data_IF_470432119193
#
_entry.id   IF_470432119193
#
_cell.length_a   1.000
_cell.length_b   1.000
_cell.length_c   1.000
_cell.angle_alpha   90.00
_cell.angle_beta   90.00
_cell.angle_gamma   90.00
#
_symmetry.space_group_name_H-M   'P 1'
#
loop_
_entity.id
_entity.type
_entity.pdbx_description
1 polymer ?
#
# COMPACT_ATOMS: atom_id res chain seq x y z
N UNK A 1 7.11 -1.85 -34.62
CA UNK A 1 7.53 -2.75 -33.41
C UNK A 1 7.63 -1.51 -32.19
N UNK A 2 6.73 -2.12 -31.37
CA UNK A 2 6.58 -1.38 -30.13
C UNK A 2 7.57 -1.56 -29.43
N UNK A 3 8.54 0.03 -28.94
CA UNK A 3 9.89 -0.09 -28.45
C UNK A 3 9.32 -0.88 -27.10
N UNK A 4 9.74 -1.67 -26.21
CA UNK A 4 9.61 -1.71 -24.78
C UNK A 4 10.42 -0.55 -24.13
N UNK A 5 10.29 -0.24 -22.94
CA UNK A 5 11.48 0.60 -22.54
C UNK A 5 11.67 -0.24 -21.33
N UNK A 6 13.06 -0.94 -21.37
CA UNK A 6 13.60 -1.06 -20.28
C UNK A 6 13.85 0.29 -19.03
N UNK A 7 13.05 -0.28 -18.00
CA UNK A 7 13.03 1.04 -16.77
C UNK A 7 14.37 0.12 -15.87
N UNK A 8 14.89 1.70 -15.63
CA UNK A 8 15.86 1.48 -14.76
C UNK A 8 15.30 1.03 -13.78
N UNK A 9 16.20 -0.27 -12.37
CA UNK A 9 16.06 -0.91 -11.54
C UNK A 9 16.11 0.15 -10.61
N UNK A 10 15.31 0.33 -9.54
CA UNK A 10 15.60 0.52 -8.24
C UNK A 10 16.07 -0.06 -6.82
N UNK A 11 16.85 0.33 -6.03
CA UNK A 11 17.81 -0.34 -5.05
C UNK A 11 18.24 0.33 -3.89
N UNK A 12 17.42 1.47 -3.92
CA UNK A 12 17.24 2.57 -2.72
C UNK A 12 16.38 2.10 -1.73
N UNK A 13 16.46 2.57 -0.49
CA UNK A 13 15.59 2.50 0.60
C UNK A 13 14.18 2.86 0.11
N UNK A 14 13.33 1.88 0.11
CA UNK A 14 11.74 1.74 0.19
C UNK A 14 11.58 2.43 1.03
N UNK A 15 9.65 3.01 0.86
CA UNK A 15 8.79 3.79 1.94
C UNK A 15 7.83 3.47 0.87
N UNK A 16 6.58 3.23 2.12
CA UNK A 16 5.22 3.42 1.97
C UNK A 16 4.41 4.74 1.62
N UNK A 17 4.74 5.62 2.22
CA UNK A 17 4.62 7.17 1.67
C UNK A 17 5.49 7.43 0.79
N UNK A 18 4.43 7.99 -0.22
CA UNK A 18 4.61 8.49 -1.63
C UNK A 18 5.90 9.53 -1.42
N UNK A 19 5.61 10.80 -0.80
CA UNK A 19 6.42 12.00 -0.32
C UNK A 19 7.97 11.63 -0.20
N UNK A 20 8.04 10.29 0.58
CA UNK A 20 9.92 9.92 0.87
C UNK A 20 9.81 9.19 0.26
N UNK A 21 9.37 8.18 -0.66
CA UNK A 21 9.82 7.52 -1.78
C UNK A 21 10.14 8.20 -2.93
N UNK A 22 9.51 8.97 -3.09
CA UNK A 22 9.97 9.87 -4.30
C UNK A 22 10.88 10.75 -4.21
N UNK A 23 11.52 11.06 -3.00
CA UNK A 23 12.30 12.01 -2.26
C UNK A 23 13.90 11.06 -2.28
N UNK A 24 13.63 9.36 -1.95
CA UNK A 24 15.12 8.51 -1.61
C UNK A 24 14.90 8.21 -3.63
N UNK A 25 13.98 8.32 -4.43
CA UNK A 25 14.11 8.17 -5.79
C UNK A 25 14.87 9.28 -6.32
N UNK A 26 14.31 10.62 -6.01
CA UNK A 26 15.21 11.47 -6.79
C UNK A 26 16.89 11.60 -6.12
N UNK A 27 16.80 10.84 -5.31
CA UNK A 27 18.56 11.07 -4.67
C UNK A 27 19.22 10.27 -5.75
N UNK A 28 18.83 9.05 -5.89
CA UNK A 28 19.62 8.30 -7.15
C UNK A 28 19.53 8.44 -8.75
N UNK A 29 17.83 8.98 -8.49
CA UNK A 29 17.46 9.48 -10.31
C UNK A 29 17.16 10.95 -10.37
N UNK A 30 18.02 11.42 -10.76
CA UNK A 30 17.75 12.93 -10.20
C UNK A 30 16.86 13.73 -11.37
N UNK A 31 16.52 12.96 -12.53
CA UNK A 31 15.54 13.74 -13.63
C UNK A 31 14.25 12.73 -13.35
N UNK A 32 13.71 12.24 -11.99
CA UNK A 32 13.05 11.62 -11.74
C UNK A 32 11.54 12.47 -11.85
N UNK A 33 10.38 12.49 -12.29
CA UNK A 33 9.45 13.01 -12.26
C UNK A 33 8.02 12.36 -12.40
N UNK A 34 7.47 12.05 -11.00
CA UNK A 34 6.32 11.49 -10.43
C UNK A 34 4.63 11.40 -11.71
N UNK A 35 5.23 12.42 -12.23
CA UNK A 35 4.03 13.21 -13.65
C UNK A 35 4.29 12.49 -14.53
N UNK A 36 5.27 12.18 -14.73
CA UNK A 36 6.18 11.18 -16.23
C UNK A 36 6.56 10.06 -16.19
N UNK A 37 5.66 8.33 -16.72
CA UNK A 37 6.07 7.30 -16.62
C UNK A 37 7.51 6.78 -16.98
N UNK A 38 7.64 7.92 -18.38
CA UNK A 38 8.99 7.79 -18.50
C UNK A 38 10.16 7.40 -17.56
N UNK A 39 9.97 8.49 -16.63
CA UNK A 39 11.27 8.77 -15.65
C UNK A 39 10.93 7.62 -14.32
N UNK A 40 9.84 6.70 -14.15
CA UNK A 40 9.76 5.46 -13.35
C UNK A 40 10.26 5.09 -13.02
N UNK A 41 11.23 4.64 -12.34
CA UNK A 41 12.45 3.68 -11.52
C UNK A 41 10.84 2.20 -11.91
N UNK A 42 11.72 0.88 -12.28
CA UNK A 42 11.29 -0.08 -11.85
C UNK A 42 11.42 -0.57 -10.21
N UNK A 43 10.67 -1.26 -9.31
CA UNK A 43 10.29 -1.58 -8.10
C UNK A 43 10.84 -2.64 -8.01
N UNK A 44 11.32 -4.17 -7.49
CA UNK A 44 11.09 -5.23 -7.52
C UNK A 44 10.97 -5.56 -5.62
N UNK A 45 9.93 -6.43 -5.78
CA UNK A 45 9.70 -7.08 -4.72
C UNK A 45 10.18 -7.26 -3.48
N UNK A 46 11.92 -7.49 -3.75
CA UNK A 46 12.84 -7.53 -3.03
C UNK A 46 13.24 -6.39 -2.81
N UNK A 47 13.35 -5.38 -3.37
CA UNK A 47 13.46 -4.15 -2.76
C UNK A 47 12.51 -3.43 -1.91
N UNK A 48 11.15 -3.82 -2.26
CA UNK A 48 9.90 -3.74 -0.96
C UNK A 48 10.54 -4.11 0.15
N UNK A 49 10.62 -5.54 0.31
CA UNK A 49 10.85 -6.68 1.48
C UNK A 49 12.09 -6.59 2.43
N UNK A 50 13.48 -5.58 1.70
CA UNK A 50 14.54 -5.18 2.51
C UNK A 50 13.70 -4.39 3.68
N UNK A 51 12.55 -3.76 3.51
CA UNK A 51 12.20 -2.91 4.96
C UNK A 51 10.95 -3.96 5.43
N UNK A 52 10.09 -4.70 4.91
CA UNK A 52 8.89 -5.21 5.44
C UNK A 52 8.26 -5.87 4.55
N UNK A 53 8.13 -7.46 5.07
CA UNK A 53 7.28 -8.14 4.40
C UNK A 53 6.16 -7.95 4.17
N UNK A 54 5.74 -8.37 2.81
CA UNK A 54 4.52 -7.55 2.22
C UNK A 54 3.61 -7.96 1.50
N UNK A 55 2.64 -8.08 2.03
CA UNK A 55 1.61 -8.93 1.85
C UNK A 55 0.88 -8.50 0.73
N UNK A 56 0.81 -7.69 0.24
CA UNK A 56 -0.40 -6.76 -0.63
C UNK A 56 -0.86 -5.53 0.26
N UNK A 57 -0.57 -5.62 1.14
CA UNK A 57 -0.87 -4.60 2.33
C UNK A 57 0.21 -3.46 3.00
N UNK A 58 0.44 -2.55 2.86
CA UNK A 58 -0.05 -1.19 2.59
C UNK A 58 -0.02 -0.60 0.98
N UNK A 59 -1.15 0.01 0.56
CA UNK A 59 -1.30 0.48 -0.86
C UNK A 59 -0.02 1.17 -1.24
N UNK A 60 0.26 0.68 -2.63
CA UNK A 60 1.77 0.97 -2.84
C UNK A 60 1.72 2.52 -3.59
N UNK A 61 2.86 3.40 -3.29
CA UNK A 61 2.67 4.33 -3.66
C UNK A 61 2.70 4.60 -4.90
N UNK A 62 1.71 5.45 -6.01
CA UNK A 62 1.84 5.39 -7.55
C UNK A 62 3.33 6.55 -7.87
N UNK A 63 2.93 6.69 -9.32
CA UNK A 63 4.64 7.62 -9.82
C UNK A 63 5.43 6.28 -9.37
N UNK A 64 5.44 5.06 -9.49
CA UNK A 64 6.72 3.92 -9.41
C UNK A 64 6.19 2.55 -10.50
N UNK A 65 7.23 2.43 -11.21
CA UNK A 65 6.66 1.00 -11.93
C UNK A 65 7.36 -0.44 -10.69
N UNK A 66 5.54 -1.37 -10.60
CA UNK A 66 6.39 -2.61 -9.86
C UNK A 66 6.37 -3.58 -10.29
N UNK A 67 7.29 -4.68 -9.87
CA UNK A 67 7.55 -6.01 -10.35
C UNK A 67 5.97 -6.57 -10.09
N UNK A 68 5.80 -7.62 -11.31
CA UNK A 68 3.98 -8.27 -11.31
C UNK A 68 3.85 -8.99 -10.14
N UNK A 69 5.19 -9.76 -9.39
CA UNK A 69 5.03 -10.44 -8.09
C UNK A 69 4.54 -9.88 -6.91
N UNK A 70 4.78 -8.24 -6.59
CA UNK A 70 4.25 -7.36 -6.16
C UNK A 70 2.55 -7.24 -6.64
N UNK A 71 2.91 -6.62 -7.02
CA UNK A 71 1.51 -6.63 -7.87
C UNK A 71 0.26 -7.69 -7.50
N UNK A 72 0.96 -8.81 -7.77
CA UNK A 72 -0.04 -10.55 -7.69
C UNK A 72 0.00 -10.34 -6.13
N UNK A 73 0.22 -10.15 -5.46
CA UNK A 73 -0.14 -9.79 -3.73
C UNK A 73 -1.04 -8.79 -3.28
N UNK A 74 -0.95 -7.58 -3.87
CA UNK A 74 -2.02 -6.78 -3.86
C UNK A 74 -3.51 -7.34 -4.78
N UNK A 75 -3.51 -8.10 -5.39
CA UNK A 75 -4.84 -8.80 -6.33
C UNK A 75 -5.06 -9.47 -5.67
N UNK A 76 -4.09 -10.18 -5.04
CA UNK A 76 -4.72 -11.44 -4.09
C UNK A 76 -5.17 -11.48 -2.59
N UNK A 77 -4.95 -10.21 -2.40
CA UNK A 77 -5.38 -9.49 -1.18
C UNK A 77 -6.61 -8.83 -1.17
N UNK A 78 -7.41 -8.16 -2.28
CA UNK A 78 -8.33 -7.62 -2.52
C UNK A 78 -9.51 -8.41 -3.83
N UNK A 79 -10.44 -8.59 -3.48
CA UNK A 79 -11.77 -8.92 -4.63
C UNK A 79 -11.30 -8.13 -6.17
N UNK A 80 -12.01 -8.63 -6.90
CA UNK A 80 -12.18 -8.05 -8.15
C UNK A 80 -13.00 -6.47 -7.76
N UNK A 81 -14.39 -6.83 -7.01
CA UNK A 81 -15.41 -5.68 -6.80
C UNK A 81 -14.66 -4.56 -5.91
N UNK A 82 -14.13 -5.05 -5.14
CA UNK A 82 -13.19 -3.91 -4.09
C UNK A 82 -11.72 -3.25 -5.08
N UNK A 83 -11.17 -3.76 -5.91
CA UNK A 83 -10.60 -3.04 -6.81
C UNK A 83 -11.03 -2.39 -7.83
N UNK A 84 -12.19 -2.72 -8.62
CA UNK A 84 -13.09 -1.81 -9.01
C UNK A 84 -13.15 -0.54 -8.35
N UNK A 85 -14.56 -0.63 -6.98
CA UNK A 85 -14.86 0.40 -5.97
C UNK A 85 -13.42 0.98 -5.91
N UNK A 86 -11.94 0.50 -5.51
CA UNK A 86 -10.94 0.91 -5.48
C UNK A 86 -10.42 2.44 -6.54
N UNK A 87 -10.28 1.81 -7.96
CA UNK A 87 -10.40 2.35 -9.23
C UNK A 87 -11.44 3.06 -9.21
N UNK A 88 -12.46 3.30 -8.98
CA UNK A 88 -13.23 4.12 -9.27
C UNK A 88 -13.65 5.50 -7.96
N UNK A 89 -13.01 5.13 -7.02
CA UNK A 89 -12.44 5.91 -6.03
C UNK A 89 -11.51 7.04 -6.33
N UNK A 90 -10.37 5.99 -6.34
CA UNK A 90 -8.61 6.69 -5.96
C UNK A 90 -8.06 6.88 -7.66
N UNK A 91 -9.11 6.80 -8.56
CA UNK A 91 -8.67 6.77 -10.25
C UNK A 91 -8.14 5.55 -11.02
N UNK A 92 -8.16 5.25 -12.15
CA UNK A 92 -8.28 3.85 -12.70
C UNK A 92 -6.82 3.20 -12.40
N UNK A 93 -6.69 2.29 -12.44
CA UNK A 93 -5.32 1.18 -12.27
C UNK A 93 -4.35 1.75 -12.80
N UNK A 94 -4.70 2.23 -14.33
CA UNK A 94 -3.60 2.24 -15.84
C UNK A 94 -3.26 3.59 -14.89
N UNK A 95 -4.04 4.73 -14.35
CA UNK A 95 -3.53 5.81 -13.83
C UNK A 95 -2.82 6.24 -12.86
N UNK A 96 -2.79 5.16 -12.33
CA UNK A 96 -1.91 5.09 -10.74
C UNK A 96 -0.32 4.25 -11.39
N UNK A 97 -1.05 3.05 -11.91
CA UNK A 97 0.15 2.07 -11.78
C UNK A 97 0.63 1.84 -14.03
N UNK A 98 1.01 2.81 -14.77
CA UNK A 98 0.38 2.44 -16.22
C UNK A 98 1.37 1.51 -16.64
N UNK A 99 2.47 0.95 -15.99
CA UNK A 99 3.35 0.28 -16.41
C UNK A 99 2.93 -1.21 -15.97
N UNK A 100 2.14 -1.28 -15.23
CA UNK A 100 1.58 -2.88 -14.64
C UNK A 100 0.15 -2.94 -15.16
N UNK A 101 -0.77 -2.03 -15.77
CA UNK A 101 -1.97 -2.25 -16.10
C UNK A 101 -2.38 -1.48 -17.20
N UNK A 102 -3.02 -1.99 -17.50
CA UNK A 102 -3.48 -1.82 -19.36
C UNK A 102 -4.59 -0.97 -19.09
N UNK A 103 -5.49 -0.04 -20.33
CA UNK A 103 -6.15 0.84 -20.16
C UNK A 103 -7.64 0.16 -19.89
N UNK A 104 -8.12 -0.50 -19.91
CA UNK A 104 -9.02 -1.64 -18.77
C UNK A 104 -8.88 -1.61 -17.72
N UNK A 105 -7.95 -1.08 -17.06
CA UNK A 105 -7.36 -1.60 -15.42
C UNK A 105 -7.01 -3.15 -15.78
N UNK A 106 -6.43 -4.24 -16.13
CA UNK A 106 -6.51 -5.33 -16.40
C UNK A 106 -5.01 -5.30 -16.20
N UNK A 107 -4.51 -6.59 -15.45
CA UNK A 107 -2.85 -6.52 -15.24
C UNK A 107 -1.85 -6.85 -16.34
N UNK A 108 -1.07 -6.10 -16.72
CA UNK A 108 -0.50 -6.38 -18.16
C UNK A 108 0.69 -7.70 -17.74
N UNK A 109 1.10 -8.55 -18.75
CA UNK A 109 1.69 -9.79 -18.44
C UNK A 109 3.20 -9.17 -18.79
N UNK A 110 3.59 -8.52 -19.54
CA UNK A 110 5.07 -7.65 -19.29
C UNK A 110 5.21 -6.53 -18.75
N UNK A 111 5.61 -5.77 -18.23
CA UNK A 111 5.92 -4.80 -17.46
C UNK A 111 6.60 -3.71 -18.78
N UNK A 112 5.94 -2.72 -18.83
CA UNK A 112 6.98 -1.78 -19.84
C UNK A 112 5.07 -0.99 -20.49
N UNK A 113 5.74 0.11 -21.23
CA UNK A 113 4.47 1.02 -21.37
C UNK A 113 5.02 1.47 -22.91
N UNK A 114 4.35 1.40 -24.15
CA UNK A 114 4.57 1.47 -25.58
C UNK A 114 3.83 2.94 -25.97
N UNK A 115 5.02 3.71 -26.88
CA UNK A 115 5.15 4.89 -27.01
C UNK A 115 3.43 5.34 -27.15
N UNK A 116 2.49 4.63 -28.32
CA UNK A 116 0.83 4.94 -27.52
C UNK A 116 0.29 4.75 -26.15
N UNK A 117 0.34 4.13 -25.45
CA UNK A 117 -0.09 4.22 -23.87
C UNK A 117 0.65 5.22 -23.30
N UNK A 118 1.87 5.83 -23.79
CA UNK A 118 2.21 7.03 -23.03
C UNK A 118 1.64 8.25 -23.64
N UNK A 119 1.23 8.31 -24.72
CA UNK A 119 0.63 9.40 -25.44
C UNK A 119 -1.07 9.23 -24.98
N UNK A 120 -1.43 8.01 -24.82
CA UNK A 120 -2.92 8.26 -24.08
C UNK A 120 -3.25 8.65 -22.60
N UNK A 121 -1.71 8.07 -21.81
CA UNK A 121 -2.04 8.33 -20.41
C UNK A 121 -1.44 10.38 -20.22
N UNK A 122 -0.50 10.48 -21.08
CA UNK A 122 -0.31 11.78 -20.90
C UNK A 122 -1.59 12.80 -21.31
N UNK A 123 -2.23 12.65 -23.01
CA UNK A 123 -3.37 12.79 -22.89
C UNK A 123 -4.33 13.28 -21.71
N UNK A 124 -4.41 12.08 -20.79
CA UNK A 124 -5.45 12.24 -19.91
C UNK A 124 -4.84 12.99 -18.76
N UNK A 125 -3.69 12.88 -18.40
CA UNK A 125 -2.80 13.60 -17.56
C UNK A 125 -2.85 14.93 -17.22
N UNK A 126 -3.14 15.65 -18.71
CA UNK A 126 -2.53 17.17 -19.23
C UNK A 126 -4.17 17.48 -19.58
N UNK A 127 -5.08 16.89 -19.77
CA UNK A 127 -6.18 17.42 -19.78
C UNK A 127 -7.44 16.52 -18.43
N UNK A 128 -6.39 16.78 -17.73
CA UNK A 128 -7.40 17.75 -16.36
C UNK A 128 -7.62 19.44 -16.85
N UNK A 129 -8.66 19.03 -17.26
CA UNK A 129 -10.35 19.16 -16.50
C UNK A 129 -11.31 19.34 -17.71
N UNK A 130 -12.35 18.79 -16.59
CA UNK A 130 -13.89 19.38 -17.40
C UNK A 130 -14.40 18.48 -18.59
N UNK A 131 -14.77 17.22 -18.28
CA UNK A 131 -15.90 16.88 -19.28
C UNK A 131 -16.77 15.72 -18.47
N UNK A 132 -18.08 15.50 -18.78
CA UNK A 132 -18.53 14.51 -18.24
C UNK A 132 -18.28 13.16 -19.25
N UNK A 133 -18.61 12.09 -18.61
CA UNK A 133 -18.30 10.26 -19.09
C UNK A 133 -20.32 10.30 -19.93
N UNK A 134 -20.02 10.46 -21.53
CA UNK A 134 -21.54 9.92 -22.16
C UNK A 134 -21.89 8.29 -21.53
N UNK A 135 -21.86 8.12 -20.80
CA UNK A 135 -22.62 6.52 -20.72
C UNK A 135 -24.22 6.64 -20.87
N UNK A 136 -24.21 6.36 -22.27
CA UNK A 136 -25.64 5.67 -22.53
C UNK A 136 -25.87 4.31 -21.86
N UNK A 137 -26.79 3.89 -21.35
CA UNK A 137 -27.21 3.13 -21.06
C UNK A 137 -28.87 3.14 -20.67
N UNK A 138 -29.35 2.96 -21.41
CA UNK A 138 -31.14 2.22 -20.86
C UNK A 138 -30.78 1.28 -19.54
N UNK A 139 -31.44 1.24 -18.55
CA UNK A 139 -32.78 0.51 -17.54
C UNK A 139 -33.89 1.00 -17.28
N UNK A 140 -34.81 0.52 -17.85
CA UNK A 140 -36.22 1.06 -17.18
C UNK A 140 -36.76 0.87 -15.72
N UNK A 141 -37.49 1.25 -15.88
CA UNK A 141 -38.44 0.95 -14.06
C UNK A 141 -37.98 0.65 -13.29
N UNK A 142 -38.15 0.49 -12.01
CA UNK A 142 -39.30 0.15 -11.03
C UNK A 142 -39.13 1.01 -9.68
N UNK A 143 -39.89 1.60 -9.04
CA UNK A 143 -40.18 2.17 -7.56
C UNK A 143 -40.59 0.75 -6.62
N UNK A 144 -40.69 1.11 -5.67
CA UNK A 144 -41.27 1.18 -4.80
C UNK A 144 -41.16 2.17 -3.26
N UNK A 145 -42.32 3.34 -3.27
CA UNK A 145 -42.54 3.81 -2.41
C UNK A 145 -42.39 3.53 -0.67
N UNK A 146 -41.47 4.14 0.20
CA UNK A 146 -41.70 4.02 1.66
C UNK A 146 -41.91 5.65 2.30
N UNK A 147 -42.82 5.70 2.69
CA UNK A 147 -42.82 7.11 3.57
C UNK A 147 -42.10 7.06 5.23
N UNK A 148 -41.77 8.02 5.37
CA UNK A 148 -41.51 8.49 6.43
C UNK A 148 -41.94 10.21 6.65
N UNK A 149 -43.59 10.73 7.19
CA UNK A 149 -43.73 11.54 7.81
C UNK A 149 -43.23 12.09 9.00
N UNK A 150 -42.97 13.27 9.50
CA UNK A 150 -43.80 13.91 10.19
C UNK A 150 -42.86 15.20 10.43
N UNK A 151 -43.47 16.21 10.37
CA UNK A 151 -43.51 17.63 11.24
C UNK A 151 -43.11 18.78 9.99
N UNK A 152 -44.20 19.58 10.32
CA UNK A 152 -44.43 20.88 9.77
C UNK A 152 -45.66 21.79 10.80
N UNK A 153 -46.10 22.98 10.47
CA UNK A 153 -44.79 24.01 10.92
C UNK A 153 -45.20 25.54 11.98
N UNK A 154 -44.75 26.29 12.53
CA UNK A 154 -45.03 27.36 11.94
C UNK A 154 -43.49 28.34 12.01
N UNK A 155 -43.65 29.54 11.45
CA UNK A 155 -44.36 30.40 10.89
C UNK A 155 -43.68 31.56 9.92
N UNK A 156 -44.50 32.50 8.81
CA UNK A 156 -43.83 33.78 8.50
C UNK A 156 -42.18 33.75 7.96
N UNK A 157 -41.69 34.06 6.81
CA UNK A 157 -41.99 35.35 6.62
C UNK A 157 -41.27 35.18 4.93
N UNK A 158 -41.65 36.27 3.99
CA UNK A 158 -41.14 36.71 2.49
C UNK A 158 -40.90 35.84 1.60
N UNK A 159 -41.72 35.34 0.82
CA UNK A 159 -41.26 35.88 -0.92
C UNK A 159 -41.10 37.06 -1.10
N UNK A 160 -40.14 37.29 -2.07
CA UNK A 160 -40.19 37.83 -3.12
C UNK A 160 -40.96 37.80 -4.19
N UNK A 161 -42.13 38.11 -4.55
CA UNK A 161 -43.04 38.18 -5.49
C UNK A 161 -42.31 37.68 -6.46
N UNK A 162 -43.18 36.35 -7.37
CA UNK A 162 -42.49 35.80 -8.80
C UNK A 162 -43.39 36.65 -9.73
N UNK A 163 -43.24 37.96 -9.50
CA UNK A 163 -43.81 38.67 -10.82
C UNK A 163 -43.31 37.85 -12.03
N UNK A 164 -44.14 37.20 -12.19
CA UNK A 164 -44.24 36.73 -14.24
C UNK A 164 -44.31 38.34 -14.81
N UNK A 165 -43.93 38.54 -15.56
CA UNK A 165 -44.17 39.86 -16.37
C UNK A 165 -44.79 38.97 -17.92
N UNK A 166 -45.76 38.40 -17.07
CA UNK A 166 -46.75 38.72 -18.26
C UNK A 166 -47.48 39.80 -18.33
N UNK A 167 -46.20 40.44 -19.46
CA UNK A 167 -46.55 42.00 -19.42
C UNK A 167 -47.52 42.07 -20.74
N UNK A 168 -48.75 42.68 -19.91
CA UNK A 168 -50.25 42.60 -20.93
C UNK A 168 -50.12 42.99 -22.25
N UNK A 169 -49.83 42.07 -23.21
CA UNK A 169 -50.39 42.11 -24.90
C UNK A 169 -52.20 42.40 -24.18
N UNK A 170 -52.05 44.06 -23.92
CA UNK A 170 -53.64 44.55 -23.78
C UNK A 170 -53.93 44.19 -25.68
N UNK A 171 -54.71 43.27 -26.27
CA UNK A 171 -54.98 43.38 -27.61
C UNK A 171 -56.37 44.96 -27.65
N UNK A 172 -54.89 45.60 -28.24
CA UNK A 172 -55.34 46.85 -28.63
C UNK A 172 -56.58 46.52 -30.07
N UNK A 173 -57.74 46.98 -29.42
CA UNK A 173 -58.72 46.43 -30.48
C UNK A 173 -58.01 47.21 -31.47
N UNK A 174 -58.20 46.55 -32.87
CA UNK A 174 -57.77 46.81 -34.28
C UNK A 174 -59.03 47.34 -35.01
N UNK A 175 -58.88 48.72 -34.46
CA UNK A 175 -59.28 49.79 -34.99
C UNK A 175 -58.49 49.71 -36.53
N UNK A 176 -58.77 49.59 -37.72
CA UNK A 176 -58.42 49.92 -38.98
C UNK A 176 -57.98 51.05 -39.86
N UNK A 177 -56.77 51.57 -39.42
CA UNK A 177 -56.33 52.84 -39.78
C UNK A 177 -55.47 52.62 -40.88
N UNK A 178 -56.62 53.52 -42.32
CA UNK A 178 -56.52 53.03 -43.64
C UNK A 178 -55.34 54.14 -44.39
N UNK A 179 -54.40 54.85 -43.19
CA UNK A 179 -52.55 55.87 -43.35
C UNK A 179 -52.06 54.82 -43.54
N UNK A 180 -51.02 54.96 -44.68
CA UNK A 180 -49.98 54.33 -45.02
C UNK A 180 -49.08 54.38 -44.16
N UNK A 181 -48.62 55.11 -43.86
CA UNK A 181 -47.82 55.54 -42.45
C UNK A 181 -48.07 54.50 -41.36
N UNK A 182 -49.93 54.83 -41.04
CA UNK A 182 -49.89 54.12 -39.87
C UNK A 182 -49.72 52.38 -40.27
N UNK A 183 -50.26 51.62 -41.17
CA UNK A 183 -49.95 50.58 -41.23
C UNK A 183 -48.55 49.98 -41.10
N UNK A 184 -47.83 51.12 -41.49
CA UNK A 184 -46.29 50.56 -41.67
C UNK A 184 -45.95 50.82 -39.92
N UNK A 185 -45.63 51.85 -39.37
CA UNK A 185 -45.78 51.66 -38.05
C UNK A 185 -46.23 50.52 -37.14
N UNK A 186 -47.32 50.01 -37.29
CA UNK A 186 -48.00 48.75 -36.82
C UNK A 186 -47.20 47.47 -37.63
N UNK A 187 -46.60 47.36 -38.47
CA UNK A 187 -45.80 45.97 -38.96
C UNK A 187 -44.43 46.03 -38.31
N UNK A 188 -44.11 47.43 -38.49
CA UNK A 188 -42.50 47.44 -37.44
C UNK A 188 -42.61 47.43 -36.11
N UNK A 189 -44.04 47.94 -35.44
CA UNK A 189 -44.35 47.03 -33.99
C UNK A 189 -44.50 45.95 -33.68
N UNK A 190 -45.12 45.52 -34.03
CA UNK A 190 -45.24 44.18 -34.36
C UNK A 190 -44.05 43.19 -34.69
N UNK A 191 -43.52 43.57 -35.57
CA UNK A 191 -41.73 43.06 -35.52
C UNK A 191 -41.01 42.91 -34.62
N UNK A 192 -40.90 44.24 -33.80
CA UNK A 192 -40.07 44.40 -32.75
C UNK A 192 -40.71 43.80 -31.47
N UNK A 193 -42.06 43.63 -31.49
CA UNK A 193 -42.46 42.58 -30.10
C UNK A 193 -41.94 41.24 -30.31
N UNK A 194 -42.13 40.69 -31.79
CA UNK A 194 -41.92 39.60 -32.10
C UNK A 194 -40.23 39.25 -31.72
N UNK A 195 -39.28 40.09 -32.07
CA UNK A 195 -38.07 40.07 -31.80
C UNK A 195 -37.70 40.51 -30.71
N UNK A 196 -38.31 41.00 -29.33
CA UNK A 196 -38.30 41.19 -28.10
C UNK A 196 -38.56 39.33 -27.38
N UNK A 197 -39.68 39.20 -28.13
CA UNK A 197 -40.27 37.95 -27.61
C UNK A 197 -39.19 37.19 -27.43
N UNK A 198 -38.42 37.02 -28.46
CA UNK A 198 -37.59 35.85 -28.92
C UNK A 198 -36.04 36.07 -28.36
N UNK A 199 -36.15 37.26 -27.78
CA UNK A 199 -34.50 37.67 -27.42
C UNK A 199 -35.12 37.57 -25.92
N UNK A 200 -36.15 37.67 -25.22
CA UNK A 200 -36.76 37.10 -24.08
C UNK A 200 -36.40 35.83 -23.74
N UNK A 201 -37.10 34.85 -24.62
CA UNK A 201 -36.70 33.54 -24.27
C UNK A 201 -35.67 32.97 -24.80
N UNK A 202 -34.38 33.75 -25.52
CA UNK A 202 -33.46 33.64 -25.49
C UNK A 202 -32.69 33.40 -24.25
N UNK A 203 -33.26 34.88 -23.52
CA UNK A 203 -32.15 35.30 -21.48
C UNK A 203 -32.65 34.08 -20.60
N UNK A 204 -33.83 33.91 -20.96
CA UNK A 204 -34.43 32.66 -20.02
C UNK A 204 -33.73 31.14 -20.10
N UNK A 205 -33.92 30.76 -21.45
CA UNK A 205 -32.52 29.73 -21.82
C UNK A 205 -31.06 29.51 -21.15
N UNK A 206 -30.73 30.86 -21.63
CA UNK A 206 -29.48 31.38 -21.05
C UNK A 206 -29.06 31.34 -19.32
N UNK A 207 -30.31 32.07 -18.79
CA UNK A 207 -30.16 31.72 -17.49
C UNK A 207 -30.50 30.88 -16.89
N UNK A 208 -31.33 29.69 -17.52
CA UNK A 208 -31.42 28.22 -16.73
C UNK A 208 -29.73 27.47 -17.08
N UNK A 209 -29.43 27.70 -18.27
CA UNK A 209 -27.80 26.96 -18.77
C UNK A 209 -26.91 27.55 -17.48
N UNK A 210 -27.15 29.45 -16.94
CA UNK A 210 -25.94 29.57 -16.34
C UNK A 210 -26.32 29.00 -14.81
N UNK A 211 -27.89 28.49 -14.30
CA UNK A 211 -27.90 27.86 -12.74
C UNK A 211 -27.51 26.21 -13.23
N UNK A 212 -27.83 25.74 -14.00
CA UNK A 212 -27.18 24.20 -14.30
C UNK A 212 -25.44 24.05 -14.04
N UNK A 213 -24.93 24.75 -14.63
CA UNK A 213 -23.64 25.05 -14.87
C UNK A 213 -23.00 25.18 -13.60
N UNK A 214 -23.53 26.08 -12.80
CA UNK A 214 -23.03 26.41 -11.37
C UNK A 214 -23.53 25.11 -10.47
N UNK A 215 -24.59 24.41 -10.45
CA UNK A 215 -24.83 23.22 -9.98
C UNK A 215 -23.75 22.74 -9.85
N UNK A 216 -23.45 21.85 -11.89
CA UNK A 216 -22.70 21.15 -11.89
C UNK A 216 -20.90 21.71 -11.03
N UNK A 217 -20.84 23.00 -11.45
CA UNK A 217 -19.21 23.44 -10.82
C UNK A 217 -19.22 23.21 -9.06
N UNK A 218 -20.57 23.34 -7.91
CA UNK A 218 -20.25 23.07 -7.23
C UNK A 218 -20.34 21.58 -6.77
N UNK A 219 -21.16 20.73 -7.31
CA UNK A 219 -20.94 19.28 -7.30
C UNK A 219 -19.20 18.68 -7.28
N UNK A 220 -18.82 19.61 -8.38
CA UNK A 220 -17.27 19.30 -9.05
C UNK A 220 -16.19 19.71 -7.65
N UNK A 221 -16.47 20.67 -7.53
CA UNK A 221 -15.72 21.14 -5.92
C UNK A 221 -15.49 20.54 -5.02
N UNK A 222 -16.80 19.64 -4.77
CA UNK A 222 -17.26 18.78 -3.41
C UNK A 222 -16.78 17.54 -3.90
N UNK A 223 -16.80 16.91 -5.12
CA UNK A 223 -16.22 15.77 -5.34
C UNK A 223 -14.55 15.70 -5.21
N UNK A 224 -13.86 17.07 -5.96
CA UNK A 224 -12.24 17.37 -5.53
C UNK A 224 -12.08 17.27 -4.01
N UNK A 225 -12.81 17.52 -3.01
CA UNK A 225 -12.65 17.88 -1.48
C UNK A 225 -12.64 16.43 -0.86
N UNK A 226 -13.76 15.59 -1.46
CA UNK A 226 -13.73 14.13 -0.87
C UNK A 226 -12.82 13.54 -1.46
N UNK A 227 -12.19 13.98 -2.81
CA UNK A 227 -10.89 12.95 -3.50
C UNK A 227 -9.96 12.83 -2.28
N UNK A 228 -9.71 14.58 -1.78
CA UNK A 228 -8.46 15.01 -1.15
C UNK A 228 -8.62 14.18 0.54
N UNK A 229 -9.96 14.27 0.92
CA UNK A 229 -9.84 13.77 2.01
C UNK A 229 -9.72 12.25 2.09
N UNK A 230 -10.04 11.18 0.96
CA UNK A 230 -9.72 9.63 1.06
C UNK A 230 -8.52 9.34 0.82
N UNK A 231 -7.67 10.74 -0.07
CA UNK A 231 -6.21 10.60 -0.37
C UNK A 231 -5.16 10.87 1.11
N UNK A 232 -5.62 11.67 1.83
CA UNK A 232 -5.05 12.18 3.34
C UNK A 232 -5.40 10.63 4.12
N UNK A 233 -6.53 10.25 4.20
CA UNK A 233 -6.49 9.27 5.11
C UNK A 233 -6.27 7.82 4.55
N UNK A 234 -5.85 7.88 3.72
CA UNK A 234 -4.55 6.68 2.66
C UNK A 234 -3.08 7.01 2.60
N UNK A 235 -2.98 7.67 3.03
CA UNK A 235 -1.48 8.38 3.04
C UNK A 235 -1.59 8.02 4.78
N UNK A 236 -2.42 8.58 5.70
CA UNK A 236 -2.25 8.36 7.12
C UNK A 236 -2.04 6.60 7.49
N UNK A 237 -3.01 5.89 6.26
CA UNK A 237 -3.36 4.47 6.77
C UNK A 237 -1.48 4.16 6.02
N UNK A 238 -1.05 4.79 5.33
CA UNK A 238 -0.03 4.44 4.88
C UNK A 238 1.24 4.39 5.83
N UNK A 239 1.39 5.97 6.75
CA UNK A 239 2.11 6.09 7.25
C UNK A 239 2.31 5.32 8.77
N UNK A 240 1.04 4.60 9.64
CA UNK A 240 0.76 4.13 10.31
C UNK A 240 1.37 2.62 10.27
N UNK A 241 0.80 2.05 8.53
CA UNK A 241 1.62 0.65 8.60
C UNK A 241 3.04 0.84 8.36
N UNK A 242 3.93 1.83 7.71
CA UNK A 242 5.28 1.95 7.92
C UNK A 242 5.58 2.20 9.40
N UNK A 243 5.59 3.06 10.40
CA UNK A 243 5.45 2.79 11.61
C UNK A 243 5.58 1.19 12.49
N UNK A 244 4.21 0.84 12.34
CA UNK A 244 4.23 -0.10 12.68
C UNK A 244 5.31 -1.94 12.10
N UNK A 245 5.54 -1.63 10.92
CA UNK A 245 6.70 -2.21 9.96
C UNK A 245 7.89 -1.80 10.74
N UNK A 246 8.06 -0.84 11.01
CA UNK A 246 9.71 -0.31 11.46
C UNK A 246 9.72 -0.74 12.42
N UNK A 247 8.73 -0.68 13.63
CA UNK A 247 8.85 -1.56 14.75
C UNK A 247 9.42 -3.62 15.31
N UNK A 248 8.22 -3.58 14.32
CA UNK A 248 8.54 -5.03 14.28
C UNK A 248 9.80 -5.65 13.78
N UNK A 249 10.11 -4.35 12.30
CA UNK A 249 11.49 -4.75 12.07
C UNK A 249 12.78 -4.81 13.06
N UNK A 250 13.06 -3.55 13.73
CA UNK A 250 13.08 -2.91 15.16
C UNK A 250 13.27 -4.78 16.48
N UNK A 251 12.04 -4.95 16.76
CA UNK A 251 11.71 -6.09 17.41
C UNK A 251 12.54 -7.47 16.60
N UNK A 252 12.40 -7.54 15.45
CA UNK A 252 13.24 -9.31 14.88
C UNK A 252 14.64 -8.59 14.93
N UNK A 253 15.22 -7.72 14.51
CA UNK A 253 16.39 -6.93 14.76
C UNK A 253 17.08 -7.46 16.10
N UNK A 254 16.31 -7.12 17.05
CA UNK A 254 16.73 -7.74 18.66
C UNK A 254 16.57 -9.02 18.73
N UNK A 255 15.83 -9.67 18.70
CA UNK A 255 15.24 -11.06 18.54
C UNK A 255 16.46 -11.93 18.07
N UNK A 256 17.03 -11.53 16.73
CA UNK A 256 18.33 -12.17 15.87
C UNK A 256 19.65 -12.25 16.57
N UNK A 257 19.44 -10.78 17.71
CA UNK A 257 21.15 -10.40 18.32
C UNK A 257 20.48 -11.79 19.67
N UNK A 258 19.62 -11.64 20.04
CA UNK A 258 19.64 -12.38 21.53
C UNK A 258 19.67 -13.91 20.41
N UNK A 259 19.00 -14.28 19.50
CA UNK A 259 19.42 -15.78 19.44
C UNK A 259 20.76 -15.49 18.74
N UNK A 260 21.60 -15.37 18.36
CA UNK A 260 22.95 -15.15 17.82
C UNK A 260 24.06 -15.54 19.50
N UNK A 261 23.62 -14.58 20.83
CA UNK A 261 23.86 -14.67 21.64
C UNK A 261 23.72 -16.19 22.30
N UNK A 262 22.58 -16.51 22.38
CA UNK A 262 21.83 -17.89 23.05
C UNK A 262 22.90 -18.89 22.00
N UNK A 263 23.15 -19.21 21.35
CA UNK A 263 23.88 -20.12 20.02
C UNK A 263 25.15 -19.73 20.48
N UNK A 264 25.85 -18.60 20.65
CA UNK A 264 27.03 -18.46 21.26
C UNK A 264 27.41 -19.56 22.79
N UNK A 265 26.19 -18.87 23.89
CA UNK A 265 26.40 -19.55 24.83
C UNK A 265 26.46 -21.01 25.01
N UNK A 266 25.37 -21.73 23.79
CA UNK A 266 25.39 -22.81 23.95
C UNK A 266 26.19 -23.73 23.61
N UNK A 267 27.15 -23.24 22.41
CA UNK A 267 28.46 -23.37 21.86
C UNK A 267 29.40 -23.40 23.21
N UNK A 268 29.75 -22.59 23.77
CA UNK A 268 30.36 -22.23 25.53
C UNK A 268 30.46 -23.69 26.40
N UNK A 269 28.89 -23.93 26.86
CA UNK A 269 28.69 -24.64 27.45
C UNK A 269 28.49 -26.47 27.00
N UNK A 270 28.52 -26.36 25.72
CA UNK A 270 28.86 -27.67 25.42
C UNK A 270 30.68 -28.08 25.27
N UNK A 271 31.64 -26.58 25.03
CA UNK A 271 32.53 -27.11 24.96
C UNK A 271 33.17 -27.27 26.65
N UNK A 272 32.82 -26.74 27.53
CA UNK A 272 32.84 -26.56 28.92
C UNK A 272 32.20 -27.97 29.49
N UNK A 273 30.90 -28.78 29.00
CA UNK A 273 30.60 -30.09 29.25
C UNK A 273 31.74 -31.09 28.58
N UNK A 274 32.21 -30.97 27.60
CA UNK A 274 33.21 -31.97 26.73
C UNK A 274 34.38 -31.81 27.83
N UNK A 275 34.71 -30.70 28.18
CA UNK A 275 36.14 -30.14 29.18
C UNK A 275 35.60 -31.16 30.79
N UNK A 276 34.57 -30.84 31.54
CA UNK A 276 33.62 -31.58 32.23
C UNK A 276 34.12 -33.05 32.79
N UNK A 277 33.95 -33.49 31.19
CA UNK A 277 33.89 -35.00 30.62
C UNK A 277 35.09 -35.71 30.80
N UNK A 278 36.19 -34.48 30.11
CA UNK A 278 37.24 -35.38 29.89
C UNK A 278 38.42 -35.35 31.63
N UNK A 279 37.83 -34.19 32.39
CA UNK A 279 38.57 -33.88 33.88
C UNK A 279 38.25 -35.50 34.37
N UNK A 280 36.59 -35.94 34.59
CA UNK A 280 35.88 -36.81 35.34
C UNK A 280 36.78 -38.14 34.55
N UNK A 281 36.95 -38.53 33.28
CA UNK A 281 37.61 -39.18 32.88
C UNK A 281 39.32 -39.70 33.38
N UNK A 282 39.95 -38.45 33.35
CA UNK A 282 41.17 -38.35 33.93
C UNK A 282 41.20 -38.55 35.64
N UNK A 283 40.33 -37.83 36.21
CA UNK A 283 40.21 -38.12 37.51
C UNK A 283 40.01 -39.90 37.94
N UNK A 284 39.05 -40.43 37.11
CA UNK A 284 38.81 -42.34 37.18
C UNK A 284 39.95 -42.99 36.92
N UNK A 285 40.93 -42.55 35.75
CA UNK A 285 42.09 -43.01 34.99
C UNK A 285 43.03 -42.73 36.80
N UNK A 286 43.07 -41.80 37.29
CA UNK A 286 44.17 -41.85 38.25
C UNK A 286 43.92 -42.42 39.29
N UNK A 287 42.24 -42.80 39.92
CA UNK A 287 42.16 -43.37 40.80
C UNK A 287 42.02 -44.63 40.79
N UNK A 288 41.79 -44.89 39.69
CA UNK A 288 41.55 -46.55 39.39
C UNK A 288 43.82 -46.79 39.24
N UNK A 289 44.28 -45.99 38.76
CA UNK A 289 45.72 -46.32 39.27
C UNK A 289 46.15 -46.31 40.52
N UNK A 290 45.82 -45.44 41.53
CA UNK A 290 46.02 -45.77 42.49
C UNK A 290 45.92 -46.56 43.35
N UNK A 291 44.48 -47.14 43.28
CA UNK A 291 43.64 -48.73 43.20
C UNK A 291 44.43 -50.04 43.34
N UNK A 292 44.97 -49.69 42.43
CA UNK A 292 45.93 -50.70 41.24
C UNK A 292 47.24 -50.74 42.13
N UNK A 293 48.08 -49.37 42.18
CA UNK A 293 49.22 -49.48 43.25
C UNK A 293 48.77 -49.58 44.57
N UNK A 294 48.01 -49.18 45.35
CA UNK A 294 47.93 -50.03 46.65
C UNK A 294 47.63 -51.60 46.72
N UNK A 295 46.75 -51.96 45.88
CA UNK A 295 46.52 -53.72 45.33
C UNK A 295 47.87 -54.37 45.59
N UNK A 296 48.73 -53.83 44.36
CA UNK A 296 50.14 -54.06 44.08
C UNK A 296 50.74 -53.90 45.44
N UNK A 297 50.49 -53.35 45.92
CA UNK A 297 51.90 -53.20 47.99
C UNK A 297 51.05 -54.18 48.67
N UNK A 298 49.56 -54.35 48.98
CA UNK A 298 49.24 -55.02 49.43
C UNK A 298 50.04 -56.81 49.66
N UNK A 299 49.70 -56.81 48.25
CA UNK A 299 50.50 -58.23 47.72
C UNK A 299 51.70 -58.93 47.62
N UNK A 300 52.70 -57.50 47.37
CA UNK A 300 54.19 -57.23 47.93
C UNK A 300 54.22 -57.40 49.20
N UNK A 301 53.47 -56.90 49.94
CA UNK A 301 53.65 -57.36 51.35
C UNK A 301 53.12 -58.45 52.34
N UNK A 302 52.41 -58.87 51.21
CA UNK A 302 52.01 -60.19 51.76
C UNK A 302 53.06 -61.41 51.18
N UNK A 303 53.69 -61.01 50.28
CA UNK A 303 54.52 -62.12 49.79
C UNK A 303 55.93 -62.28 50.77
N UNK A 304 56.44 -60.93 50.95
CA UNK A 304 57.39 -60.71 51.62
C UNK A 304 57.00 -60.95 52.88
N UNK A 305 55.99 -61.22 53.68
CA UNK A 305 55.97 -62.02 55.29
C UNK A 305 55.81 -63.52 55.11
N UNK A 306 55.56 -63.97 53.62
CA UNK A 306 55.48 -65.20 53.76
C UNK A 306 56.67 -65.67 53.23
N UNK A 307 57.95 -65.09 52.59
CA UNK A 307 59.14 -65.50 52.49
C UNK A 307 60.47 -65.48 53.45
N UNK A 308 59.86 -64.49 54.84
CA UNK A 308 60.65 -64.09 56.02
C UNK A 308 60.09 -65.38 57.14
N UNK A 309 59.06 -65.90 56.67
CA UNK A 309 58.44 -66.85 57.73
C UNK A 309 59.31 -68.26 57.65
N UNK A 310 59.61 -68.32 56.38
CA UNK A 310 60.36 -70.04 55.76
C UNK A 310 61.44 -70.10 56.27
N UNK A 311 62.85 -68.94 55.84
CA UNK A 311 63.83 -68.99 56.32
C UNK A 311 64.12 -69.49 57.79
N UNK A 312 63.42 -68.86 58.51
CA UNK A 312 63.78 -69.14 60.49
C UNK A 312 63.63 -70.69 60.95
N UNK A 313 62.75 -71.65 59.88
CA UNK A 313 62.37 -72.73 60.35
C UNK A 313 63.72 -74.10 60.18
N UNK A 314 64.16 -73.22 58.99
CA UNK A 314 65.31 -74.07 58.32
C UNK A 314 66.96 -74.09 59.09
N UNK A 315 67.05 -73.41 59.86
CA UNK A 315 68.37 -73.02 60.65
C UNK A 315 69.04 -73.60 61.59
N UNK A 316 68.03 -74.63 62.50
CA UNK A 316 67.90 -74.93 63.99
C UNK A 316 68.12 -76.78 64.19
N UNK A 317 68.60 -77.52 63.01
CA UNK A 317 69.16 -78.52 62.25
C UNK A 317 70.67 -78.76 61.62
N UNK A 318 71.54 -78.48 62.14
CA UNK A 318 73.14 -79.06 61.63
C UNK A 318 74.30 -78.36 62.32
N UNK A 319 74.64 -79.44 63.25
CA UNK A 319 76.30 -79.38 63.83
C UNK A 319 75.83 -79.64 65.20
N UNK A 320 75.92 -80.82 65.22
CA UNK A 320 76.94 -81.80 65.30
C UNK A 320 78.34 -81.36 65.97
N UNK A 321 78.32 -82.09 67.64
CA UNK A 321 79.17 -83.14 67.95
C UNK A 321 80.84 -83.04 67.45
N UNK A 322 81.36 -83.75 68.19
CA UNK A 322 82.97 -84.03 68.44
C UNK A 322 83.40 -82.93 69.19
N UNK A 323 84.33 -82.92 69.95
CA UNK A 323 85.36 -84.49 71.22
C UNK A 323 85.03 -84.44 72.71
#
# INVERSE_FOLDING_TARGET
MAVLAVLPHYDGTFSFTSSRLYENIKRVFPTYNNKDPKTWPYVTLSTIEKHCPYQGYPDLPTGVAYQREAMKRYEDMYSPEERDVAASVNGSLHRRFPFNYDKLDEPKEKIGMTGGEYRAYMATTLVAPSTPHTMREEWEDDVPDSAIDCGTPPDYHEQPESASPTLGIRALKRVSCTKKKCVEIKREADRLRGELFDKESQLVSAQADLKEYEATEGLRRRAMHDAQFELEKEKQRADDAEKKCMLRMETNLRLLRRLNELEMNAKETEELDAYCVQLEAEIEALNSGRATKKRGREQLSLSEMMGEGFNMLFKRTRSESTK
#
